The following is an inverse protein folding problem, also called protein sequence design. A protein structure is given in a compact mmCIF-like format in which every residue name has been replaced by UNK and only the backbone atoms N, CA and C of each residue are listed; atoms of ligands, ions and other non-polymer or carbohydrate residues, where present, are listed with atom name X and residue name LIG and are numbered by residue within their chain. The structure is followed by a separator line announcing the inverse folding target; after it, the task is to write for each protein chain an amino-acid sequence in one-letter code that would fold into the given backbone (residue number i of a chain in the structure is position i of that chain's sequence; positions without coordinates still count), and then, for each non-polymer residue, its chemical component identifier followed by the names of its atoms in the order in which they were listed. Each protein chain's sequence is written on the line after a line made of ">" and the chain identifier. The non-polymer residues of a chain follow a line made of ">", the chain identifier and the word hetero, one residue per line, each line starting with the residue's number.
data_IF_753700256881
#
_entry.id   IF_753700256881
#
_cell.length_a   1.000
_cell.length_b   1.000
_cell.length_c   1.000
_cell.angle_alpha   90.00
_cell.angle_beta   90.00
_cell.angle_gamma   90.00
#
_symmetry.space_group_name_H-M   'P 1'
#
loop_
_entity.id
_entity.type
_entity.pdbx_description
1 polymer ?
#
# COMPACT_ATOMS: atom_id res chain seq x y z
N UNK A 1 5.01 12.84 13.08
CA UNK A 1 5.72 12.35 12.54
C UNK A 1 5.00 12.63 10.99
N UNK A 2 5.71 12.14 9.88
CA UNK A 2 5.70 12.36 8.34
C UNK A 2 4.82 11.87 7.69
N UNK A 3 4.21 11.04 8.20
CA UNK A 3 2.66 10.22 7.25
C UNK A 3 1.81 10.80 8.43
N UNK A 4 1.79 10.64 9.67
CA UNK A 4 0.91 11.58 10.50
C UNK A 4 0.40 13.01 9.31
N UNK A 5 1.06 13.44 9.24
CA UNK A 5 0.65 14.65 8.71
C UNK A 5 0.54 14.90 7.30
N UNK A 6 1.01 13.82 6.15
CA UNK A 6 0.00 13.51 5.36
C UNK A 6 -1.18 12.77 5.46
N UNK A 7 -1.39 12.13 6.04
CA UNK A 7 -3.01 11.87 6.54
C UNK A 7 -3.82 12.85 6.98
N UNK A 8 -3.38 13.72 8.11
CA UNK A 8 -4.16 15.20 8.37
C UNK A 8 -4.74 15.65 7.64
N UNK A 9 -3.64 16.18 6.11
CA UNK A 9 -3.31 16.76 4.83
C UNK A 9 -4.93 16.20 4.72
N UNK A 10 -4.62 15.03 4.40
CA UNK A 10 -5.68 14.36 3.15
C UNK A 10 -7.15 14.22 3.56
N UNK A 11 -7.15 14.06 5.13
CA UNK A 11 -8.48 14.48 5.87
C UNK A 11 -9.01 15.74 5.78
N UNK A 12 -8.09 16.68 6.64
CA UNK A 12 -8.19 18.45 5.98
C UNK A 12 -8.92 18.81 4.68
N UNK A 13 -8.14 18.08 3.48
CA UNK A 13 -8.63 18.19 1.82
C UNK A 13 -10.29 17.33 2.05
N UNK A 14 -10.18 16.28 2.44
CA UNK A 14 -11.44 15.02 2.39
C UNK A 14 -12.53 16.07 2.91
N UNK A 15 -12.19 16.98 4.03
CA UNK A 15 -13.15 18.20 4.63
C UNK A 15 -13.48 19.44 4.69
N UNK A 16 -12.85 20.08 3.55
CA UNK A 16 -12.20 21.42 3.00
C UNK A 16 -14.02 21.68 2.77
N UNK A 17 -14.64 22.85 2.82
CA UNK A 17 -15.45 23.58 2.43
C UNK A 17 -16.97 23.04 3.59
N UNK A 18 -16.54 22.58 4.63
CA UNK A 18 -17.23 22.35 5.57
C UNK A 18 -18.00 20.75 5.14
N UNK A 19 -17.64 20.17 4.53
CA UNK A 19 -17.74 18.41 4.40
C UNK A 19 -17.38 17.80 5.50
N UNK A 20 -18.43 16.82 5.62
CA UNK A 20 -18.14 15.82 7.10
C UNK A 20 -17.73 14.65 6.34
N UNK A 21 -16.55 13.72 7.21
CA UNK A 21 -16.12 12.32 6.70
C UNK A 21 -17.16 11.64 7.57
N UNK A 22 -17.70 10.42 6.75
CA UNK A 22 -18.82 9.49 6.74
C UNK A 22 -17.48 8.05 7.05
N UNK A 23 -16.60 7.93 6.20
CA UNK A 23 -16.26 6.69 6.48
C UNK A 23 -14.52 6.76 5.92
N UNK A 24 -14.00 6.14 6.76
CA UNK A 24 -12.24 5.22 6.90
C UNK A 24 -12.62 4.18 6.88
N UNK A 25 -11.80 3.72 5.80
CA UNK A 25 -11.41 2.15 5.87
C UNK A 25 -9.78 2.14 5.46
N UNK A 26 -9.18 1.23 6.55
CA UNK A 26 -7.62 0.76 6.19
C UNK A 26 -7.63 -0.12 5.91
N UNK A 27 -6.54 -0.70 5.59
CA UNK A 27 -5.69 -2.12 5.17
C UNK A 27 -4.26 -1.72 5.72
N UNK A 28 -3.71 -3.03 6.08
CA UNK A 28 -2.16 -3.18 6.66
C UNK A 28 -1.86 -4.39 6.83
N UNK A 29 -0.87 -4.74 6.45
CA UNK A 29 -0.25 -6.45 7.14
C UNK A 29 -0.04 -6.64 8.54
N UNK A 30 0.90 -5.80 9.11
CA UNK A 30 0.93 -6.03 10.50
C UNK A 30 0.12 -4.59 11.22
N UNK A 31 -0.22 -4.78 12.48
CA UNK A 31 -1.24 -3.77 13.45
C UNK A 31 -0.23 -3.52 14.55
N UNK A 32 -0.17 -2.35 15.01
CA UNK A 32 -0.08 -1.83 16.32
C UNK A 32 -1.72 -1.19 16.87
N UNK A 33 -2.42 -1.85 17.45
CA UNK A 33 -3.91 -1.37 17.08
C UNK A 33 -4.00 -0.17 18.61
N UNK A 34 -2.92 0.32 19.45
CA UNK A 34 -2.83 0.96 19.93
C UNK A 34 -2.23 2.63 19.27
N UNK A 35 -1.41 2.13 18.40
CA UNK A 35 -1.06 3.70 17.25
C UNK A 35 -2.56 3.86 16.69
N UNK A 36 -3.55 3.17 16.77
CA UNK A 36 -4.48 3.31 14.95
C UNK A 36 -4.83 4.07 16.55
N UNK A 37 -5.79 3.58 17.56
CA UNK A 37 -6.48 4.30 18.75
C UNK A 37 -6.09 5.50 18.96
N UNK A 38 -4.78 6.13 19.41
CA UNK A 38 -4.09 6.87 19.94
C UNK A 38 -3.52 7.81 18.81
N UNK A 39 -3.22 7.62 17.67
CA UNK A 39 -2.69 8.60 16.70
C UNK A 39 -3.82 8.59 15.39
N UNK A 40 -4.29 7.64 15.10
CA UNK A 40 -5.45 7.96 13.86
C UNK A 40 -6.83 8.06 14.15
N UNK A 41 -7.35 7.89 14.95
CA UNK A 41 -8.68 7.52 15.25
C UNK A 41 -8.92 9.35 16.15
N UNK A 42 -8.17 10.00 16.46
CA UNK A 42 -8.31 11.18 17.42
C UNK A 42 -8.50 12.17 15.86
N UNK A 43 -7.91 12.14 14.87
CA UNK A 43 -7.75 12.59 14.05
C UNK A 43 -9.18 12.71 13.22
N UNK A 44 -9.79 11.90 13.06
CA UNK A 44 -11.00 11.77 12.10
C UNK A 44 -12.64 12.32 13.59
N UNK A 45 -12.39 12.69 14.56
CA UNK A 45 -12.92 13.60 15.13
C UNK A 45 -12.61 14.71 15.50
N UNK A 46 -11.38 15.16 15.14
CA UNK A 46 -10.67 16.63 15.72
C UNK A 46 -10.47 16.42 17.10
N UNK A 47 -9.99 15.67 17.63
CA UNK A 47 -9.03 15.75 18.91
C UNK A 47 -7.64 15.55 19.28
N UNK A 48 -7.51 15.67 20.32
CA UNK A 48 -6.02 15.79 20.99
C UNK A 48 -5.74 13.88 20.79
N UNK A 49 -4.68 13.16 20.81
CA UNK A 49 -3.87 12.21 21.53
C UNK A 49 -4.77 11.66 22.67
N UNK A 50 -5.48 10.75 23.00
CA UNK A 50 -5.92 10.35 24.10
C UNK A 50 -5.07 10.14 25.08
N UNK A 51 -4.71 10.27 26.37
CA UNK A 51 -4.03 10.14 27.46
C UNK A 51 -4.64 9.38 28.41
N UNK A 52 -5.93 8.86 28.89
CA UNK A 52 -6.29 8.38 29.76
C UNK A 52 -7.08 7.25 29.24
N UNK A 53 -8.31 6.18 29.86
CA UNK A 53 -8.93 5.57 29.50
C UNK A 53 -10.70 6.52 29.26
N UNK A 54 -10.94 7.02 29.88
CA UNK A 54 -12.01 8.44 29.28
C UNK A 54 -11.59 9.20 28.15
N UNK A 55 -10.62 9.37 27.66
CA UNK A 55 -10.35 10.11 26.41
C UNK A 55 -10.68 8.95 25.88
N UNK A 56 -10.90 7.96 25.56
CA UNK A 56 -11.19 6.86 25.14
C UNK A 56 -12.12 6.65 24.56
N UNK A 57 -13.17 6.65 26.02
CA UNK A 57 -14.73 6.85 25.56
C UNK A 57 -15.04 7.93 25.02
N UNK A 58 -14.78 9.34 25.15
CA UNK A 58 -14.83 10.76 24.47
C UNK A 58 -14.86 10.46 23.04
N UNK A 59 -13.65 9.83 22.83
CA UNK A 59 -13.57 9.42 21.23
C UNK A 59 -14.50 8.29 20.81
N UNK A 60 -14.48 7.50 21.53
CA UNK A 60 -15.82 6.25 20.71
C UNK A 60 -16.94 7.08 20.83
N UNK A 61 -17.45 7.84 21.58
CA UNK A 61 -18.80 8.52 21.37
C UNK A 61 -19.04 9.96 20.05
N UNK A 62 -17.38 10.68 20.37
CA UNK A 62 -17.74 11.23 18.97
C UNK A 62 -17.86 10.45 17.68
N UNK A 63 -17.53 9.61 17.39
CA UNK A 63 -17.30 8.29 15.90
C UNK A 63 -18.59 7.85 15.88
N UNK A 64 -19.18 7.82 17.16
CA UNK A 64 -20.92 7.47 16.85
C UNK A 64 -21.56 8.75 16.40
N UNK A 65 -21.47 9.65 17.44
CA UNK A 65 -22.40 10.89 17.17
C UNK A 65 -22.49 11.46 15.43
N UNK A 66 -20.90 11.06 15.04
CA UNK A 66 -20.13 11.82 13.43
C UNK A 66 -20.77 10.88 12.81
N UNK A 67 -21.18 9.29 13.10
CA UNK A 67 -22.00 8.77 12.15
C UNK A 67 -20.07 8.12 11.11
N UNK A 68 -19.12 7.86 11.74
CA UNK A 68 -18.11 7.67 11.24
C UNK A 68 -17.78 6.79 11.00
N UNK A 69 -18.07 5.40 9.94
CA UNK A 69 -17.73 4.37 9.94
C UNK A 69 -15.99 3.59 9.81
N UNK A 70 -15.65 3.68 10.58
CA UNK A 70 -14.20 3.58 11.14
C UNK A 70 -14.26 2.01 11.00
N UNK A 71 -13.44 0.95 9.97
CA UNK A 71 -13.11 -0.34 9.66
C UNK A 71 -11.44 -0.42 9.36
N UNK A 72 -10.91 -1.40 9.69
CA UNK A 72 -9.37 -1.53 9.52
C UNK A 72 -9.71 -3.25 9.23
N UNK A 73 -8.56 -3.56 7.83
CA UNK A 73 -8.82 -4.85 7.61
C UNK A 73 -7.22 -5.31 7.51
N UNK A 74 -6.70 -6.25 8.32
CA UNK A 74 -5.48 -6.91 8.29
C UNK A 74 -5.26 -8.18 8.32
N UNK A 75 -4.28 -9.03 7.67
CA UNK A 75 -4.02 -10.50 7.70
C UNK A 75 -4.15 -11.23 9.11
N UNK A 76 -4.93 -12.38 9.15
CA UNK A 76 -5.29 -13.04 9.82
C UNK A 76 -4.35 -13.49 10.67
N UNK A 77 -3.07 -13.60 10.68
CA UNK A 77 -1.91 -14.42 11.13
C UNK A 77 -1.30 -13.03 12.13
N UNK A 78 -1.47 -12.16 11.70
CA UNK A 78 -0.92 -11.03 12.94
C UNK A 78 -1.26 -11.02 14.28
N UNK A 79 -2.72 -11.04 14.23
CA UNK A 79 -3.70 -10.70 15.32
C UNK A 79 -3.75 -12.05 16.68
N UNK A 80 -1.66 -12.12 16.78
CA UNK A 80 -1.62 -12.80 18.30
C UNK A 80 -1.90 -12.07 19.10
N UNK A 81 -2.01 -12.84 20.56
CA UNK A 81 -2.45 -11.55 21.37
C UNK A 81 -1.62 -10.87 22.18
N UNK A 82 -2.15 -10.24 23.13
CA UNK A 82 -1.14 -9.07 23.84
C UNK A 82 -1.52 -7.60 22.99
N UNK A 83 -3.01 -7.43 22.67
CA UNK A 83 -3.18 -5.52 22.05
C UNK A 83 -4.83 -5.00 23.23
N UNK A 84 -3.80 -4.56 24.13
CA UNK A 84 -5.27 -3.96 24.85
C UNK A 84 -6.08 -2.82 24.42
N UNK A 85 -6.86 -3.18 23.25
CA UNK A 85 -7.99 -3.20 22.40
C UNK A 85 -9.08 -1.98 23.48
N UNK A 86 -8.80 -0.57 23.92
CA UNK A 86 -9.51 0.34 24.46
C UNK A 86 -10.83 0.80 23.67
N UNK A 87 -10.91 0.72 22.35
CA UNK A 87 -12.26 1.01 21.46
C UNK A 87 -13.07 -0.38 21.25
N UNK A 88 -14.35 0.10 20.60
CA UNK A 88 -14.96 -0.75 19.87
C UNK A 88 -15.09 -0.60 18.03
N UNK A 89 -13.47 -0.36 17.80
CA UNK A 89 -13.67 0.02 16.58
C UNK A 89 -13.80 -1.22 15.82
N UNK A 90 -14.46 -1.68 14.94
CA UNK A 90 -14.24 -2.96 13.96
C UNK A 90 -12.65 -3.19 13.33
N UNK A 91 -12.32 -4.45 13.61
CA UNK A 91 -11.06 -5.26 13.01
C UNK A 91 -11.47 -6.55 11.99
N UNK A 92 -11.16 -6.68 11.11
CA UNK A 92 -11.65 -7.34 10.20
C UNK A 92 -10.36 -8.65 9.52
N UNK A 93 -10.17 -9.82 9.99
CA UNK A 93 -8.77 -10.17 9.86
C UNK A 93 -9.20 -11.33 8.12
N UNK A 94 -8.44 -10.91 7.65
CA UNK A 94 -8.44 -11.35 5.92
C UNK A 94 -8.00 -12.56 6.03
N UNK A 95 -8.40 -13.66 5.69
CA UNK A 95 -8.24 -15.13 5.29
C UNK A 95 -7.58 -15.30 3.83
N UNK A 96 -6.59 -15.09 3.40
CA UNK A 96 -6.34 -15.01 2.18
C UNK A 96 -6.63 -16.66 1.33
N UNK A 97 -6.65 -17.47 2.23
CA UNK A 97 -7.35 -18.48 1.45
C UNK A 97 -8.75 -18.91 0.73
N UNK A 98 -9.59 -17.85 1.60
CA UNK A 98 -10.85 -17.14 1.33
C UNK A 98 -11.50 -16.61 0.63
N UNK A 99 -10.44 -16.21 -0.73
CA UNK A 99 -10.83 -15.68 -1.88
C UNK A 99 -11.15 -16.99 -3.09
N UNK A 100 -11.83 -16.09 -3.91
CA UNK A 100 -12.54 -17.23 -5.02
C UNK A 100 -11.53 -17.74 -6.09
N UNK A 101 -10.34 -17.21 -6.16
CA UNK A 101 -9.21 -17.24 -6.79
C UNK A 101 -8.11 -17.80 -6.08
N UNK A 102 -8.48 -18.38 -4.66
CA UNK A 102 -7.06 -19.03 -3.58
C UNK A 102 -6.64 -20.24 -4.83
N UNK A 103 -7.05 -20.88 -5.25
CA UNK A 103 -6.04 -22.16 -6.34
C UNK A 103 -4.69 -20.97 -6.80
N UNK A 104 -5.00 -19.63 -6.91
CA UNK A 104 -3.82 -18.94 -7.78
C UNK A 104 -2.59 -18.20 -6.76
N UNK A 105 -3.48 -17.93 -5.69
CA UNK A 105 -3.02 -17.57 -4.04
C UNK A 105 -2.05 -18.45 -3.19
N UNK A 106 -1.18 -18.96 -3.57
CA UNK A 106 -0.68 -20.46 -3.25
C UNK A 106 -0.41 -20.32 -1.61
N UNK A 107 -0.34 -21.36 -0.72
CA UNK A 107 -0.63 -21.52 0.64
C UNK A 107 -0.27 -20.49 1.49
N UNK A 108 1.23 -20.05 1.33
CA UNK A 108 1.52 -18.77 1.91
C UNK A 108 1.21 -17.40 1.83
N UNK A 109 0.36 -17.46 0.92
CA UNK A 109 -0.10 -15.81 0.41
C UNK A 109 -0.53 -14.71 1.69
N UNK A 110 0.23 -13.60 2.12
CA UNK A 110 0.31 -12.68 3.22
C UNK A 110 -0.57 -11.86 2.08
N UNK A 111 -1.91 -10.99 2.98
CA UNK A 111 -2.46 -9.76 3.00
C UNK A 111 -1.29 -8.84 3.27
N UNK A 112 -1.15 -7.75 2.41
CA UNK A 112 0.05 -7.41 2.15
C UNK A 112 -0.31 -5.63 1.85
N UNK A 113 -1.50 -5.29 1.80
CA UNK A 113 -1.92 -4.21 0.91
C UNK A 113 -2.01 -3.27 2.15
N UNK A 114 -1.37 -1.87 1.80
CA UNK A 114 -1.51 -0.54 2.97
C UNK A 114 -2.08 0.67 2.14
N UNK A 115 -3.79 0.37 2.61
CA UNK A 115 -4.50 1.20 1.65
C UNK A 115 -5.82 2.43 2.56
N UNK A 116 -5.61 3.72 2.73
CA UNK A 116 -6.69 4.21 3.12
C UNK A 116 -7.74 4.81 2.48
N UNK A 117 -8.43 4.39 2.40
CA UNK A 117 -10.15 5.23 2.16
C UNK A 117 -10.53 5.87 2.91
N UNK A 118 -10.87 7.38 2.31
CA UNK A 118 -11.55 8.51 3.07
C UNK A 118 -12.85 8.78 2.17
N UNK A 119 -13.73 8.92 2.62
CA UNK A 119 -15.20 8.97 1.95
C UNK A 119 -15.93 10.29 2.82
N UNK A 120 -16.51 11.32 2.54
CA UNK A 120 -17.03 12.17 2.82
C UNK A 120 -18.19 12.25 2.86
N UNK A 121 -19.20 12.85 3.05
CA UNK A 121 -20.80 13.10 3.53
C UNK A 121 -21.27 13.45 1.63
N UNK A 122 -20.59 14.23 0.66
CA UNK A 122 -20.91 14.05 -0.33
C UNK A 122 -20.53 13.14 -1.57
N UNK A 123 -20.30 12.10 -1.22
CA UNK A 123 -19.84 10.67 -1.22
C UNK A 123 -18.54 10.97 -2.50
N UNK A 124 -17.29 12.12 -2.35
CA UNK A 124 -16.14 12.13 -2.60
C UNK A 124 -15.10 10.94 -2.23
N UNK A 125 -13.99 10.63 -2.74
CA UNK A 125 -13.36 9.68 -2.51
C UNK A 125 -11.81 10.24 -2.31
N UNK A 126 -11.20 9.69 -1.55
CA UNK A 126 -9.81 9.87 -1.62
C UNK A 126 -8.93 8.47 -1.19
N UNK A 127 -7.71 8.20 -1.61
CA UNK A 127 -7.36 7.20 -1.43
C UNK A 127 -6.10 7.19 -1.19
N UNK A 128 -5.09 6.70 0.14
CA UNK A 128 -3.80 7.15 0.65
C UNK A 128 -3.78 5.45 -0.05
N UNK A 129 -2.20 5.16 -1.13
CA UNK A 129 -1.53 4.05 -0.40
C UNK A 129 0.05 4.45 -0.80
N UNK A 130 1.08 2.98 -0.07
CA UNK A 130 2.07 3.37 0.38
C UNK A 130 3.30 2.04 1.06
N UNK A 131 4.14 1.92 1.34
CA UNK A 131 4.63 0.81 1.82
C UNK A 131 4.55 0.58 3.48
N UNK A 132 4.05 1.52 4.25
CA UNK A 132 3.86 1.82 5.55
C UNK A 132 2.86 0.94 6.42
N UNK A 133 2.84 0.42 7.35
CA UNK A 133 2.23 -0.13 8.29
C UNK A 133 1.54 0.60 8.94
N UNK A 134 0.85 -0.07 9.47
CA UNK A 134 -0.44 0.92 11.03
C UNK A 134 0.36 -0.15 12.08
N UNK A 135 1.52 1.23 12.14
CA UNK A 135 2.58 0.53 13.62
C UNK A 135 3.22 1.90 13.87
N UNK A 136 3.69 1.87 14.55
CA UNK A 136 4.43 3.11 15.15
C UNK A 136 5.74 3.42 14.27
N UNK A 137 6.40 2.12 14.03
CA UNK A 137 7.98 1.81 13.40
C UNK A 137 7.43 2.69 11.85
N UNK A 138 6.46 2.11 11.62
CA UNK A 138 5.99 2.43 10.38
C UNK A 138 5.34 3.71 9.91
N UNK A 139 5.24 4.61 10.37
CA UNK A 139 5.00 5.80 10.66
C UNK A 139 5.94 7.16 11.53
N UNK A 140 6.88 6.52 12.13
CA UNK A 140 7.93 7.57 12.79
C UNK A 140 9.42 7.20 12.42
N UNK A 141 9.35 5.82 12.29
CA UNK A 141 11.30 5.06 12.07
C UNK A 141 11.06 5.13 10.99
N UNK A 142 10.40 4.66 10.15
CA UNK A 142 10.68 3.66 8.65
C UNK A 142 10.84 5.22 7.97
N UNK A 143 11.87 5.17 7.09
CA UNK A 143 11.73 5.82 5.58
C UNK A 143 10.96 5.05 4.79
N UNK A 144 9.59 5.41 4.50
CA UNK A 144 8.39 4.94 3.87
C UNK A 144 8.58 5.97 2.74
N UNK A 145 7.46 5.38 1.87
CA UNK A 145 6.52 6.06 0.32
C UNK A 145 5.24 6.26 0.49
N UNK A 146 4.79 6.82 1.02
CA UNK A 146 2.91 6.97 0.52
C UNK A 146 2.52 8.46 -0.26
N UNK A 147 1.41 7.69 -0.57
CA UNK A 147 0.58 9.23 -1.78
C UNK A 147 -0.98 8.88 -1.29
N UNK A 148 -1.66 10.27 -1.22
CA UNK A 148 -2.68 10.49 -1.06
C UNK A 148 -3.42 10.52 -2.27
N UNK A 149 -4.55 10.69 -3.30
CA UNK A 149 -5.41 11.06 -4.06
C UNK A 149 -6.75 11.08 -4.15
N UNK A 150 -7.22 12.23 -4.71
CA UNK A 150 -8.51 12.27 -4.72
C UNK A 150 -9.04 11.17 -5.70
N UNK A 151 -10.24 10.82 -5.94
CA UNK A 151 -10.76 9.76 -6.76
C UNK A 151 -11.14 10.45 -7.81
N UNK A 152 -11.00 10.67 -9.14
CA UNK A 152 -11.32 11.48 -10.30
C UNK A 152 -12.28 10.82 -11.35
N UNK A 153 -11.78 9.69 -11.68
CA UNK A 153 -12.30 9.01 -12.49
C UNK A 153 -13.14 7.91 -12.50
N UNK A 154 -14.08 7.09 -13.07
CA UNK A 154 -14.76 5.48 -13.22
C UNK A 154 -13.82 5.04 -12.95
N UNK A 155 -12.60 4.86 -13.52
CA UNK A 155 -11.89 3.66 -13.69
C UNK A 155 -10.92 3.25 -12.18
N UNK A 156 -10.54 4.36 -11.95
CA UNK A 156 -10.07 4.63 -10.30
C UNK A 156 -11.01 3.75 -9.25
N UNK A 157 -12.20 4.54 -9.67
CA UNK A 157 -13.26 4.03 -8.91
C UNK A 157 -13.50 2.48 -8.56
N UNK A 158 -13.90 1.80 -9.97
CA UNK A 158 -14.22 0.56 -10.63
C UNK A 158 -12.94 -0.10 -9.73
N UNK A 159 -11.94 -0.05 -10.05
CA UNK A 159 -10.64 -0.55 -9.17
C UNK A 159 -10.58 -0.33 -7.81
N UNK A 160 -10.58 0.56 -7.15
CA UNK A 160 -11.07 0.70 -6.15
C UNK A 160 -12.01 0.12 -4.56
N UNK A 161 -13.58 -0.15 -5.98
CA UNK A 161 -14.59 -0.56 -5.32
C UNK A 161 -14.41 -1.96 -5.68
N UNK A 162 -13.65 -2.90 -6.67
CA UNK A 162 -13.43 -3.99 -6.72
C UNK A 162 -12.66 -4.63 -5.86
N UNK A 163 -11.33 -3.67 -5.30
CA UNK A 163 -10.65 -4.29 -4.30
C UNK A 163 -11.36 -4.51 -2.76
N UNK A 164 -12.16 -3.07 -2.57
CA UNK A 164 -13.12 -3.24 -1.26
C UNK A 164 -14.09 -3.81 -1.18
N UNK A 165 -14.62 -4.90 -2.27
CA UNK A 165 -15.59 -5.38 -2.53
C UNK A 165 -14.96 -7.04 -2.10
N UNK A 166 -14.16 -7.22 -2.40
CA UNK A 166 -13.38 -8.29 -2.73
C UNK A 166 -13.04 -9.10 -1.20
N UNK A 167 -12.55 -8.05 -0.66
CA UNK A 167 -12.64 -8.01 0.97
C UNK A 167 -13.61 -8.00 2.02
N UNK A 168 -14.80 -7.22 1.79
CA UNK A 168 -15.87 -7.67 2.37
C UNK A 168 -16.26 -8.86 2.13
N UNK A 169 -16.73 -9.56 0.79
CA UNK A 169 -17.02 -10.73 0.21
C UNK A 169 -16.39 -11.78 0.90
N UNK A 170 -14.90 -11.49 1.55
CA UNK A 170 -13.91 -12.39 2.15
C UNK A 170 -14.81 -12.74 3.65
N UNK A 171 -14.49 -11.23 4.07
CA UNK A 171 -14.68 -11.07 5.62
C UNK A 171 -15.97 -12.08 5.79
N UNK A 172 -17.36 -11.71 5.11
CA UNK A 172 -18.52 -12.11 5.39
C UNK A 172 -19.45 -11.89 6.58
N UNK A 173 -18.61 -10.66 6.70
CA UNK A 173 -19.75 -10.36 8.18
C UNK A 173 -20.84 -8.99 7.72
N UNK A 174 -22.18 -9.43 8.15
CA UNK A 174 -23.17 -8.62 7.51
C UNK A 174 -23.58 -7.08 8.05
N UNK A 175 -22.32 -6.93 8.87
CA UNK A 175 -22.36 -5.64 9.54
C UNK A 175 -21.73 -4.44 8.90
N UNK A 176 -20.86 -4.98 7.90
CA UNK A 176 -19.88 -4.36 7.08
C UNK A 176 -20.79 -4.29 6.03
N UNK A 177 -21.37 -2.48 5.60
CA UNK A 177 -21.95 -2.17 4.24
C UNK A 177 -21.44 -2.52 3.16
N UNK A 178 -22.55 -1.96 2.24
CA UNK A 178 -21.74 -2.32 0.67
C UNK A 178 -20.92 -0.65 0.86
N UNK A 179 -20.13 -1.22 -0.11
CA UNK A 179 -18.69 -0.43 -0.45
C UNK A 179 -20.42 0.50 -1.71
N UNK A 180 -19.63 2.52 -1.48
CA UNK A 180 -20.43 2.98 -2.43
C UNK A 180 -20.57 2.14 -4.06
N UNK A 181 -21.90 2.89 -4.41
CA UNK A 181 -22.86 2.13 -5.68
C UNK A 181 -21.75 3.44 -6.51
N UNK A 182 -21.65 2.78 -8.12
CA UNK A 182 -21.32 3.82 -9.09
C UNK A 182 -22.24 5.23 -9.34
N UNK A 183 -23.56 4.90 -9.18
CA UNK A 183 -24.30 5.78 -9.11
C UNK A 183 -24.11 7.01 -8.33
N UNK A 184 -24.21 6.69 -6.76
CA UNK A 184 -23.51 7.67 -5.91
C UNK A 184 -22.08 8.09 -6.46
N UNK A 185 -21.45 7.65 -6.63
CA UNK A 185 -20.03 8.41 -6.47
C UNK A 185 -19.94 9.65 -7.18
N UNK A 186 -19.50 10.59 -6.84
CA UNK A 186 -19.55 11.57 -7.22
C UNK A 186 -17.87 12.35 -7.49
N UNK A 187 -18.42 11.84 -9.35
CA UNK A 187 -17.09 11.85 -10.21
C UNK A 187 -17.52 13.54 -10.96
N UNK A 188 -16.62 14.69 -10.48
CA UNK A 188 -15.98 15.33 -11.46
C UNK A 188 -15.65 14.90 -12.43
N UNK A 189 -16.43 14.69 -13.41
CA UNK A 189 -16.40 14.11 -14.90
C UNK A 189 -14.83 14.38 -15.96
N UNK A 190 -13.64 13.76 -15.07
CA UNK A 190 -12.26 13.96 -15.62
C UNK A 190 -12.47 12.90 -16.85
N UNK A 191 -12.40 13.23 -17.50
CA UNK A 191 -11.86 12.25 -18.58
C UNK A 191 -10.79 11.21 -18.31
N UNK A 192 -10.73 10.02 -18.79
CA UNK A 192 -9.92 9.01 -18.79
C UNK A 192 -8.48 9.19 -18.98
N UNK A 193 -8.36 9.77 -20.28
CA UNK A 193 -7.47 10.58 -20.53
C UNK A 193 -6.33 10.90 -20.06
N UNK A 194 -7.29 12.02 -18.94
CA UNK A 194 -6.36 13.12 -18.11
C UNK A 194 -6.28 12.31 -16.89
N UNK A 195 -6.16 11.09 -16.36
CA UNK A 195 -5.82 10.68 -15.47
C UNK A 195 -4.26 11.25 -14.89
N UNK A 196 -3.71 10.91 -13.67
CA UNK A 196 -2.29 11.37 -13.50
C UNK A 196 -2.07 9.48 -12.77
N UNK A 197 -2.89 9.01 -12.06
CA UNK A 197 -2.76 7.86 -11.56
C UNK A 197 -3.39 6.86 -11.69
N UNK A 198 -3.29 5.58 -11.67
CA UNK A 198 -4.23 4.37 -11.64
C UNK A 198 -3.98 4.02 -10.08
N UNK A 199 -5.11 3.15 -9.21
CA UNK A 199 -5.02 2.46 -8.55
C UNK A 199 -4.82 0.75 -8.96
N UNK A 200 -3.62 0.25 -8.73
CA UNK A 200 -3.68 -1.36 -8.63
C UNK A 200 -3.10 -2.03 -7.73
N UNK A 201 -3.94 -2.75 -7.87
CA UNK A 201 -3.81 -4.71 -6.98
C UNK A 201 -4.01 -5.90 -7.81
N UNK A 202 -4.01 -6.68 -6.48
CA UNK A 202 -3.74 -7.95 -7.13
C UNK A 202 -4.90 -8.55 -8.03
N UNK A 203 -6.22 -8.05 -7.49
CA UNK A 203 -7.10 -8.64 -7.99
C UNK A 203 -7.82 -7.53 -8.87
N UNK A 204 -6.46 -7.52 -10.10
CA UNK A 204 -7.41 -7.04 -11.51
C UNK A 204 -6.97 -8.04 -11.85
N UNK A 205 -7.24 -7.67 -13.52
CA UNK A 205 -7.25 -9.22 -14.25
C UNK A 205 -5.45 -8.83 -15.57
N UNK A 206 -4.79 -8.02 -14.58
CA UNK A 206 -3.61 -7.81 -15.01
C UNK A 206 -2.45 -7.70 -13.30
N UNK A 207 -1.37 -8.19 -13.97
CA UNK A 207 -0.19 -8.18 -13.30
C UNK A 207 0.38 -6.98 -13.06
N UNK A 208 1.06 -6.79 -11.31
CA UNK A 208 1.74 -5.20 -11.28
C UNK A 208 2.69 -5.60 -12.85
N UNK A 209 3.43 -6.34 -12.88
CA UNK A 209 4.47 -5.95 -14.21
C UNK A 209 3.68 -5.76 -15.45
N UNK A 210 2.82 -6.03 -15.84
CA UNK A 210 1.77 -5.41 -17.30
C UNK A 210 1.60 -4.32 -16.69
N UNK A 211 1.46 -3.49 -15.32
CA UNK A 211 1.27 -2.30 -15.42
C UNK A 211 2.57 -1.16 -15.23
N UNK A 212 4.04 -1.79 -14.63
CA UNK A 212 5.00 -0.62 -14.59
C UNK A 212 5.82 -1.22 -15.88
N UNK A 213 5.98 -2.40 -16.50
CA UNK A 213 6.42 -2.63 -17.70
C UNK A 213 6.10 -2.28 -18.76
N UNK A 214 6.55 -2.04 -19.51
CA UNK A 214 5.93 -2.05 -21.39
C UNK A 214 7.16 -2.82 -22.25
N UNK A 215 7.15 -2.84 -23.51
CA UNK A 215 8.15 -3.34 -24.44
C UNK A 215 9.12 -2.41 -24.72
N UNK A 216 8.83 -1.67 -24.63
CA UNK A 216 9.75 -0.47 -24.91
C UNK A 216 10.48 0.21 -23.81
N UNK A 217 10.41 -0.08 -22.75
CA UNK A 217 11.09 0.28 -21.29
C UNK A 217 12.62 -0.23 -21.61
N UNK A 218 13.63 0.55 -21.07
CA UNK A 218 14.87 0.57 -21.75
C UNK A 218 15.72 0.48 -20.19
N UNK A 219 15.18 0.71 -19.02
CA UNK A 219 15.84 0.80 -17.70
C UNK A 219 14.45 0.66 -16.99
N UNK A 220 14.73 0.42 -15.60
CA UNK A 220 14.36 0.51 -14.45
C UNK A 220 15.16 0.40 -13.39
N UNK A 221 13.73 1.54 -12.13
CA UNK A 221 14.96 1.78 -10.82
C UNK A 221 14.17 1.75 -9.91
N UNK A 222 14.68 0.76 -9.19
CA UNK A 222 13.75 -0.32 -7.84
C UNK A 222 14.63 0.33 -6.28
N UNK A 223 14.05 0.77 -5.67
CA UNK A 223 14.07 1.18 -4.04
C UNK A 223 13.28 -0.14 -3.30
N UNK A 224 13.78 -1.10 -2.97
CA UNK A 224 13.16 -2.08 -2.14
C UNK A 224 14.18 -2.24 -0.98
N UNK A 225 13.43 -3.01 0.19
CA UNK A 225 13.73 -3.28 1.17
C UNK A 225 14.51 -5.01 0.85
N UNK A 226 13.46 -5.33 -0.08
CA UNK A 226 13.89 -7.23 -0.11
C UNK A 226 13.97 -7.60 -0.93
N UNK A 227 14.80 -8.00 -1.81
CA UNK A 227 15.27 -8.43 -2.88
C UNK A 227 14.77 -10.17 -3.29
N UNK A 228 14.49 -10.28 -4.39
CA UNK A 228 14.59 -12.08 -4.89
C UNK A 228 15.57 -12.50 -4.49
N UNK A 229 15.78 -13.87 -4.27
CA UNK A 229 16.56 -15.06 -3.94
C UNK A 229 17.50 -15.17 -5.39
N UNK A 230 16.92 -15.34 -6.30
CA UNK A 230 17.17 -15.63 -7.76
C UNK A 230 16.91 -13.86 -8.04
N UNK A 231 17.66 -12.81 -7.63
CA UNK A 231 17.91 -11.63 -8.58
C UNK A 231 18.15 -11.66 -10.53
N UNK A 232 19.25 -12.53 -10.77
CA UNK A 232 19.32 -12.63 -12.22
C UNK A 232 17.88 -13.53 -12.91
N UNK A 233 17.58 -14.60 -12.11
CA UNK A 233 16.15 -15.12 -13.07
C UNK A 233 14.82 -13.94 -12.92
N UNK A 234 14.37 -12.84 -11.61
CA UNK A 234 13.65 -12.19 -11.97
C UNK A 234 14.15 -10.93 -12.80
N UNK A 235 15.16 -10.44 -13.40
CA UNK A 235 15.20 -9.27 -14.30
C UNK A 235 15.25 -10.03 -15.44
N UNK A 236 15.89 -11.55 -16.11
CA UNK A 236 15.25 -12.08 -17.43
C UNK A 236 13.94 -11.98 -17.47
N UNK A 237 12.89 -12.39 -16.70
CA UNK A 237 11.68 -11.99 -16.59
C UNK A 237 10.81 -11.02 -17.02
N UNK A 238 11.97 -9.95 -16.63
CA UNK A 238 11.44 -8.78 -17.29
C UNK A 238 11.67 -8.28 -18.75
N UNK A 239 13.00 -8.67 -18.79
CA UNK A 239 13.66 -9.07 -20.06
C UNK A 239 12.52 -9.88 -21.48
N UNK A 240 11.79 -10.87 -21.11
CA UNK A 240 10.86 -11.35 -21.80
C UNK A 240 10.03 -10.72 -21.49
N UNK A 241 9.41 -9.40 -21.00
CA UNK A 241 8.68 -8.11 -21.19
C UNK A 241 8.63 -6.81 -21.71
N UNK A 242 9.96 -6.92 -21.52
CA UNK A 242 10.42 -5.57 -22.21
C UNK A 242 12.43 -6.25 -22.60
N UNK A 243 11.79 -6.19 -24.09
CA UNK A 243 13.39 -7.02 -24.56
C UNK A 243 14.24 -5.79 -24.71
N UNK A 244 13.72 -4.60 -24.60
CA UNK A 244 14.90 -3.68 -24.94
C UNK A 244 15.59 -3.10 -23.87
N UNK A 245 14.93 -3.77 -22.70
CA UNK A 245 15.34 -3.61 -20.98
C UNK A 245 16.94 -3.88 -20.82
N UNK A 246 18.01 -2.40 -20.74
CA UNK A 246 19.49 -2.78 -20.50
C UNK A 246 20.10 -2.55 -19.53
N UNK A 247 19.37 -2.37 -18.26
CA UNK A 247 19.59 -1.64 -17.25
C UNK A 247 18.72 -1.95 -16.11
N UNK A 248 19.00 -2.27 -14.98
CA UNK A 248 17.98 -2.14 -13.71
C UNK A 248 19.35 -1.75 -12.45
N UNK A 249 18.37 -0.97 -11.86
CA UNK A 249 19.34 0.02 -10.70
C UNK A 249 18.34 -0.06 -9.11
N UNK A 250 18.79 -0.51 -8.67
CA UNK A 250 18.60 -1.09 -7.30
C UNK A 250 18.99 -0.43 -6.04
N UNK A 251 18.44 0.58 -5.50
CA UNK A 251 18.67 0.99 -4.27
C UNK A 251 17.89 0.47 -3.17
N UNK A 252 19.08 -0.32 -2.00
CA UNK A 252 18.72 -0.95 -1.12
C UNK A 252 19.07 -0.95 0.56
N UNK A 253 17.86 -1.27 1.07
CA UNK A 253 18.19 -0.99 2.66
C UNK A 253 19.39 -1.70 2.59
N UNK A 254 20.35 -1.66 3.87
CA UNK A 254 20.99 -2.56 4.15
C UNK A 254 21.11 -2.75 5.23
N UNK A 255 21.22 -4.28 5.55
CA UNK A 255 21.32 -4.61 6.81
C UNK A 255 22.66 -4.52 7.96
N UNK A 256 21.65 -3.40 8.86
CA UNK A 256 22.74 -2.70 9.72
C UNK A 256 23.84 -2.18 8.94
N UNK A 257 23.45 -1.07 8.17
CA UNK A 257 24.38 -0.14 7.22
C UNK A 257 25.42 -1.22 6.33
N UNK A 258 25.24 -2.39 6.62
CA UNK A 258 26.89 -2.77 5.90
C UNK A 258 26.39 -3.28 4.96
N UNK A 259 25.80 -4.46 4.36
CA UNK A 259 25.34 -5.64 3.45
C UNK A 259 23.73 -5.53 2.75
N UNK A 260 23.86 -5.55 1.54
CA UNK A 260 22.63 -5.82 0.83
C UNK A 260 21.97 -7.22 1.53
N UNK A 261 20.48 -7.40 1.28
CA UNK A 261 20.61 -8.55 1.51
C UNK A 261 19.61 -9.54 0.76
N UNK A 262 20.79 -9.71 -0.40
CA UNK A 262 20.76 -10.35 -1.95
C UNK A 262 21.55 -11.04 -1.39
N UNK A 263 21.27 -12.93 -1.75
CA UNK A 263 22.57 -13.42 -1.73
C UNK A 263 23.28 -13.56 -3.08
N UNK A 264 24.76 -13.42 -3.18
CA UNK A 264 25.43 -13.22 -4.28
C UNK A 264 25.83 -14.33 -5.16
N UNK A 265 25.87 -14.18 -6.39
CA UNK A 265 26.11 -15.18 -7.15
C UNK A 265 27.37 -15.01 -8.91
N UNK A 266 27.88 -15.70 -8.88
CA UNK A 266 28.75 -15.34 -10.72
C UNK A 266 27.86 -14.70 -11.37
N UNK A 267 26.23 -15.07 -11.36
CA UNK A 267 25.80 -14.38 -12.77
C UNK A 267 25.28 -12.69 -12.10
N UNK A 268 25.15 -12.43 -10.92
CA UNK A 268 25.29 -10.96 -10.31
C UNK A 268 26.35 -10.48 -10.82
N UNK A 269 27.75 -10.65 -10.48
CA UNK A 269 29.00 -10.44 -10.66
C UNK A 269 29.22 -9.76 -12.26
N UNK A 270 28.70 -11.14 -13.16
CA UNK A 270 28.74 -11.00 -14.64
C UNK A 270 27.93 -9.83 -15.14
N UNK A 271 26.49 -9.74 -14.82
CA UNK A 271 25.35 -8.79 -14.71
C UNK A 271 25.77 -7.31 -14.37
N UNK A 272 26.40 -7.43 -13.49
CA UNK A 272 27.44 -5.71 -12.85
C UNK A 272 28.75 -5.53 -14.07
N UNK A 273 29.55 -6.65 -14.13
CA UNK A 273 30.16 -5.92 -14.85
C UNK A 273 29.61 -5.22 -16.88
N UNK A 274 29.02 -6.19 -16.80
CA UNK A 274 28.26 -5.68 -18.19
C UNK A 274 26.87 -4.83 -17.74
N UNK A 275 27.20 -3.88 -16.84
CA UNK A 275 26.26 -2.40 -16.89
C UNK A 275 24.70 -2.98 -16.42
N UNK A 276 24.32 -4.29 -16.62
CA UNK A 276 22.99 -4.93 -16.86
C UNK A 276 22.32 -4.35 -15.05
N UNK A 277 23.16 -4.44 -14.08
CA UNK A 277 22.88 -4.33 -13.31
C UNK A 277 23.57 -3.29 -11.83
N UNK A 278 23.46 -2.30 -11.60
CA UNK A 278 23.95 -1.92 -10.45
C UNK A 278 22.80 -1.40 -9.21
N UNK A 279 23.82 -1.47 -8.33
CA UNK A 279 23.62 -1.37 -6.74
C UNK A 279 23.41 0.27 -6.08
N UNK A 280 23.42 0.67 -5.88
CA UNK A 280 23.12 2.32 -4.95
C UNK A 280 22.76 2.05 -3.57
N UNK A 281 23.63 3.09 -2.62
CA UNK A 281 23.06 3.64 -1.33
C UNK A 281 21.94 4.47 -1.48
N UNK A 282 21.20 4.42 -0.73
CA UNK A 282 20.27 5.56 -0.14
C UNK A 282 20.59 6.70 -0.96
N UNK A 283 20.48 7.37 -1.53
CA UNK A 283 20.85 9.00 -2.33
C UNK A 283 20.03 10.19 -1.23
N UNK A 284 19.22 9.98 -0.95
CA UNK A 284 18.76 10.78 0.38
C UNK A 284 19.85 10.56 1.73
N UNK A 285 19.69 11.99 2.36
CA UNK A 285 19.91 12.27 3.62
C UNK A 285 19.03 11.52 4.53
N UNK A 286 19.72 10.43 5.48
CA UNK A 286 19.34 9.56 6.43
C UNK A 286 19.28 10.66 7.65
N UNK A 287 18.21 10.66 8.22
CA UNK A 287 17.64 11.28 9.51
C UNK A 287 18.42 10.03 10.71
N UNK A 288 18.79 10.85 11.34
CA UNK A 288 19.43 9.51 12.09
C UNK A 288 18.78 8.94 13.39
N UNK A 289 17.29 9.22 13.15
CA UNK A 289 16.02 8.40 14.00
C UNK A 289 15.63 7.45 13.27
N UNK A 290 15.88 7.45 11.94
CA UNK A 290 15.23 6.11 10.94
C UNK A 290 16.02 5.32 11.07
N UNK A 291 15.34 3.95 11.37
CA UNK A 291 15.96 2.40 11.71
C UNK A 291 16.62 1.44 10.40
N UNK A 292 15.42 2.42 9.30
CA UNK A 292 15.47 1.48 7.86
C UNK A 292 14.60 2.37 6.85
N UNK A 293 15.47 2.06 5.13
CA UNK A 293 14.77 2.22 4.27
C UNK A 293 13.67 1.83 3.91
N UNK A 294 12.03 1.62 4.35
CA UNK A 294 11.28 0.54 3.86
C UNK A 294 10.50 0.92 2.68
N UNK A 295 10.53 2.25 1.95
CA UNK A 295 9.53 2.81 0.88
C UNK A 295 10.19 1.04 -0.17
N UNK A 296 9.36 1.37 -1.03
CA UNK A 296 8.89 0.50 -2.36
C UNK A 296 8.48 1.19 -3.55
N UNK A 297 9.31 1.31 -4.21
CA UNK A 297 9.13 2.41 -5.53
C UNK A 297 9.98 2.53 -6.60
N UNK A 298 9.23 1.89 -7.60
CA UNK A 298 9.52 1.92 -9.28
C UNK A 298 9.30 2.52 -9.62
N UNK A 299 10.39 2.87 -11.21
CA UNK A 299 10.29 4.00 -12.14
C UNK A 299 10.99 2.37 -13.20
N UNK A 300 10.10 2.77 -14.23
CA UNK A 300 10.32 2.74 -15.76
C UNK A 300 10.26 3.21 -16.33
N UNK A 301 11.59 3.22 -17.18
CA UNK A 301 11.96 4.70 -18.52
C UNK A 301 12.12 3.53 -19.58
N UNK A 302 10.84 4.38 -20.58
CA UNK A 302 10.93 3.75 -21.71
C UNK A 302 11.03 4.92 -22.71
N UNK A 303 11.19 4.74 -23.92
CA UNK A 303 11.58 5.39 -24.89
C UNK A 303 10.28 6.60 -25.23
N UNK A 304 8.99 6.09 -25.29
CA UNK A 304 7.71 6.70 -25.47
C UNK A 304 7.26 7.17 -23.67
N UNK A 305 7.42 6.38 -22.68
CA UNK A 305 6.38 6.77 -21.85
C UNK A 305 7.55 6.11 -20.39
N UNK A 306 7.25 6.94 -19.26
CA UNK A 306 7.74 6.80 -18.10
C UNK A 306 6.82 6.40 -16.94
N UNK A 307 6.89 5.24 -16.26
CA UNK A 307 5.75 4.93 -15.45
C UNK A 307 6.51 4.93 -14.13
N UNK A 308 5.70 5.35 -12.79
CA UNK A 308 6.03 5.40 -11.81
C UNK A 308 5.11 4.52 -10.78
N UNK A 309 5.39 3.78 -9.65
CA UNK A 309 4.85 2.87 -8.90
C UNK A 309 5.16 3.30 -7.16
N UNK A 310 4.36 3.45 -6.40
CA UNK A 310 4.90 3.04 -5.40
C UNK A 310 3.61 2.04 -4.74
N UNK A 311 4.30 1.56 -3.49
CA UNK A 311 3.05 0.52 -2.93
C UNK A 311 3.58 -0.40 -2.16
N UNK A 312 3.68 -1.60 -1.98
CA UNK A 312 3.69 -2.83 -1.15
C UNK A 312 4.38 -3.97 -1.83
N UNK A 313 4.46 -3.78 -3.36
CA UNK A 313 5.69 -4.45 -3.81
C UNK A 313 7.25 -4.75 -3.63
N UNK A 314 7.50 -5.59 -3.14
CA UNK A 314 9.17 -5.96 -2.80
C UNK A 314 9.73 -6.79 -4.38
N UNK A 315 10.81 -6.15 -4.97
CA UNK A 315 11.89 -6.32 -5.51
C UNK A 315 12.24 -7.95 -5.60
N UNK A 316 11.02 -9.08 -5.90
CA UNK A 316 10.69 -10.05 -5.43
C UNK A 316 10.12 -10.83 -6.32
N UNK A 317 10.04 -11.92 -6.95
CA UNK A 317 9.40 -13.03 -7.41
C UNK A 317 7.65 -12.82 -6.98
N UNK A 318 7.20 -13.18 -5.69
CA UNK A 318 5.90 -12.73 -5.20
C UNK A 318 5.48 -11.21 -5.43
N UNK A 319 6.33 -10.51 -4.68
CA UNK A 319 6.38 -8.67 -5.20
C UNK A 319 5.78 -8.26 -6.54
N UNK A 320 6.01 -9.49 -7.31
CA UNK A 320 5.91 -8.49 -8.45
C UNK A 320 4.69 -9.67 -9.16
N UNK A 321 3.86 -10.68 -8.38
CA UNK A 321 2.66 -11.67 -8.71
C UNK A 321 2.93 -12.42 -9.96
N UNK A 322 3.75 -12.59 -10.52
CA UNK A 322 3.81 -13.45 -11.71
C UNK A 322 4.61 -14.68 -11.30
N UNK A 323 4.76 -15.26 -9.96
CA UNK A 323 4.90 -16.53 -9.58
C UNK A 323 3.49 -17.50 -9.23
N UNK A 324 3.83 -18.57 -9.91
CA UNK A 324 2.54 -19.41 -9.71
C UNK A 324 2.39 -19.76 -8.24
N UNK A 325 3.27 -19.50 -7.47
CA UNK A 325 3.38 -20.19 -6.30
C UNK A 325 4.05 -19.00 -5.20
N UNK A 326 3.27 -18.84 -4.13
CA UNK A 326 3.10 -18.07 -3.30
C UNK A 326 3.22 -16.35 -3.96
N UNK A 327 1.94 -15.89 -3.59
CA UNK A 327 1.80 -14.39 -4.14
C UNK A 327 1.28 -13.50 -3.05
N UNK A 328 1.47 -12.11 -2.63
CA UNK A 328 0.94 -11.34 -1.66
C UNK A 328 -0.18 -10.78 -2.59
N UNK A 329 -1.14 -10.49 -1.39
CA UNK A 329 -2.27 -9.57 -2.21
C UNK A 329 -1.53 -7.83 -1.25
N UNK A 330 -1.67 -6.82 -2.75
CA UNK A 330 -0.69 -6.23 -2.60
C UNK A 330 -1.43 -4.97 -3.72
N UNK A 331 -1.11 -3.61 -3.02
CA UNK A 331 -0.99 -2.44 -3.73
C UNK A 331 0.25 -1.88 -4.44
#
# INVERSE_FOLDING_TARGET
>A
MKLLNEFTHAMAKATENGKKIRKVWMTTFNIDIGFVEKYILPVLVDMECPRNPMDYEIMQHKLFDQKIDFRLFCDQRILSGDSDKLTTIPIHTINTKSFQNSKKFGKQCLFHPKVILIENDRNELHIGAGSANLTISGWSKNQEVYSFHQVETIEQFKSIRLFFNTLINVVKNPQIPPFLSLSRFNANSVQKSSAEWDFVHTFLNKDFLSFILSEDTTALNVWSPYFSHNVPGLIELFKATSPDLKSVKLVADKANGHHFRIKWSDAIAQMIQKNELTFYSNPLPQDERLEMTHAKVWQSIGKRTSRFAIGSWNFTHHGTARALLHKYVSI
#
